data_IF_108013343580
#
_entry.id   IF_108013343580
#
_cell.length_a   1.000
_cell.length_b   1.000
_cell.length_c   1.000
_cell.angle_alpha   90.00
_cell.angle_beta   90.00
_cell.angle_gamma   90.00
#
_symmetry.space_group_name_H-M   'P 1'
#
loop_
_entity.id
_entity.type
_entity.pdbx_description
1 polymer ?
#
# COMPACT_ATOMS: atom_id res chain seq x y z
N UNK A 1 0.73 -7.92 6.10
CA UNK A 1 -0.72 -7.55 5.63
C UNK A 1 -2.10 -8.73 6.02
N UNK A 2 -1.42 -10.20 5.99
CA UNK A 2 -2.03 -10.91 6.37
C UNK A 2 -3.33 -11.03 7.88
N UNK A 3 -2.71 -10.54 8.67
CA UNK A 3 -3.18 -10.11 9.78
C UNK A 3 -4.39 -9.28 9.90
N UNK A 4 -4.28 -8.39 9.14
CA UNK A 4 -5.23 -6.92 8.51
C UNK A 4 -6.59 -7.89 8.29
N UNK A 5 -6.05 -8.61 7.13
CA UNK A 5 -7.66 -9.59 6.92
C UNK A 5 -8.01 -10.55 7.71
N UNK A 6 -7.40 -11.17 8.41
CA UNK A 6 -8.05 -12.18 9.43
C UNK A 6 -8.78 -11.09 10.48
N UNK A 7 -8.25 -10.09 11.13
CA UNK A 7 -9.01 -8.52 11.55
C UNK A 7 -10.44 -8.33 11.06
N UNK A 8 -10.06 -7.88 9.76
CA UNK A 8 -11.50 -7.53 9.23
C UNK A 8 -12.37 -8.82 8.72
N UNK A 9 -11.88 -10.30 9.06
CA UNK A 9 -12.91 -11.68 8.22
C UNK A 9 -13.38 -11.72 9.95
N UNK A 10 -12.58 -11.72 10.97
CA UNK A 10 -13.56 -11.63 12.04
C UNK A 10 -14.22 -10.90 12.85
N UNK A 11 -14.32 -9.35 11.99
CA UNK A 11 -15.60 -8.38 12.32
C UNK A 11 -16.76 -8.69 11.42
N UNK A 12 -16.76 -9.77 10.46
CA UNK A 12 -17.98 -9.68 9.61
C UNK A 12 -19.08 -10.15 10.41
N UNK A 13 -20.24 -10.09 10.66
CA UNK A 13 -21.35 -10.74 11.30
C UNK A 13 -21.73 -11.55 10.85
N UNK A 14 -21.63 -13.47 11.40
CA UNK A 14 -22.18 -14.42 11.53
C UNK A 14 -23.31 -14.51 10.76
N UNK A 15 -24.49 -13.64 11.07
CA UNK A 15 -26.02 -13.79 10.86
C UNK A 15 -26.11 -13.61 9.13
N UNK A 16 -24.78 -12.70 8.50
CA UNK A 16 -24.58 -12.53 6.79
C UNK A 16 -24.88 -13.86 6.51
N UNK A 17 -24.00 -14.43 6.62
CA UNK A 17 -23.38 -15.66 6.47
C UNK A 17 -24.76 -17.12 6.72
N UNK A 18 -25.27 -16.79 7.81
CA UNK A 18 -26.36 -17.63 7.96
C UNK A 18 -27.90 -17.04 7.13
N UNK A 19 -28.13 -16.19 6.95
CA UNK A 19 -28.60 -15.35 5.86
C UNK A 19 -28.67 -15.85 4.29
N UNK A 20 -27.35 -15.72 4.17
CA UNK A 20 -26.91 -16.44 2.77
C UNK A 20 -27.37 -18.06 3.09
N UNK A 21 -27.36 -18.60 3.62
CA UNK A 21 -27.72 -20.46 3.50
C UNK A 21 -28.60 -20.49 3.92
N UNK A 22 -30.16 -19.67 4.56
CA UNK A 22 -31.24 -19.78 4.25
C UNK A 22 -31.63 -19.80 3.21
N UNK A 23 -30.99 -18.54 1.92
CA UNK A 23 -31.45 -18.27 0.83
C UNK A 23 -30.50 -19.57 -0.47
N UNK A 24 -29.72 -20.26 -0.06
CA UNK A 24 -29.48 -21.41 -0.55
C UNK A 24 -28.25 -21.14 -1.65
N UNK A 25 -27.61 -20.12 -0.83
CA UNK A 25 -26.48 -19.10 -1.49
C UNK A 25 -25.12 -20.47 -1.46
N UNK A 26 -24.53 -20.47 -2.34
CA UNK A 26 -23.05 -21.59 -2.62
C UNK A 26 -21.83 -20.85 -1.92
N UNK A 27 -20.98 -21.27 -1.29
CA UNK A 27 -19.56 -20.45 -1.35
C UNK A 27 -19.04 -19.64 -1.76
N UNK A 28 -19.42 -19.93 -2.78
CA UNK A 28 -18.40 -18.91 -4.02
C UNK A 28 -19.37 -17.47 -3.97
N UNK A 29 -20.98 -17.67 -3.95
CA UNK A 29 -21.66 -16.04 -3.98
C UNK A 29 -21.12 -15.80 -2.84
N UNK A 30 -21.66 -16.58 -1.28
CA UNK A 30 -21.08 -15.96 -0.32
C UNK A 30 -19.35 -15.19 -0.55
N UNK A 31 -18.27 -15.53 -1.08
CA UNK A 31 -17.23 -15.33 -1.14
C UNK A 31 -17.67 -13.72 -1.72
N UNK A 32 -18.01 -13.88 -2.98
CA UNK A 32 -17.69 -12.40 -3.64
C UNK A 32 -19.31 -11.57 -3.13
N UNK A 33 -19.92 -12.05 -2.59
CA UNK A 33 -21.43 -10.62 -2.25
C UNK A 33 -21.22 -10.74 -0.82
N UNK A 34 -20.47 -11.43 -0.07
CA UNK A 34 -20.60 -10.93 1.85
C UNK A 34 -18.80 -10.67 1.70
N UNK A 35 -18.11 -11.33 1.53
CA UNK A 35 -16.36 -11.67 1.93
C UNK A 35 -16.43 -10.02 1.58
N UNK A 36 -15.81 -10.40 0.18
CA UNK A 36 -14.76 -9.23 -0.44
C UNK A 36 -15.52 -7.81 -0.37
N UNK A 37 -16.99 -7.55 -0.34
CA UNK A 37 -17.61 -6.55 -0.34
C UNK A 37 -17.21 -5.65 1.14
N UNK A 38 -17.59 -6.61 2.23
CA UNK A 38 -17.09 -6.27 3.05
C UNK A 38 -15.73 -6.08 3.93
N UNK A 39 -14.67 -6.81 3.32
CA UNK A 39 -13.64 -6.37 3.06
C UNK A 39 -12.76 -5.39 2.39
N UNK A 40 -14.07 -4.91 1.80
CA UNK A 40 -13.38 -3.39 0.95
C UNK A 40 -12.34 -2.28 1.71
N UNK A 41 -13.12 -2.23 2.57
CA UNK A 41 -12.35 -0.64 3.49
C UNK A 41 -10.56 -1.64 3.94
N UNK A 42 -10.66 -2.92 4.46
CA UNK A 42 -9.45 -3.32 4.70
C UNK A 42 -8.06 -3.87 3.41
N UNK A 43 -9.11 -3.97 2.47
CA UNK A 43 -8.37 -4.15 0.99
C UNK A 43 -7.50 -2.79 0.96
N UNK A 44 -8.55 -1.80 0.94
CA UNK A 44 -8.05 -0.04 0.47
C UNK A 44 -6.85 -0.04 1.42
N UNK A 45 -6.91 -0.31 2.67
CA UNK A 45 -5.82 -0.13 3.63
C UNK A 45 -4.89 -0.72 3.63
N UNK A 46 -4.47 -2.30 2.85
CA UNK A 46 -3.75 -3.08 2.12
C UNK A 46 -3.17 -2.49 1.46
N UNK A 47 -3.27 -1.79 0.46
CA UNK A 47 -3.17 -1.98 -0.89
C UNK A 47 -2.60 -0.42 -0.78
N UNK A 48 -3.21 0.69 -0.22
CA UNK A 48 -2.57 2.12 0.36
C UNK A 48 -1.12 1.88 1.20
N UNK A 49 -0.79 1.07 2.06
CA UNK A 49 0.52 1.09 2.89
C UNK A 49 1.54 -0.36 1.79
N UNK A 50 0.85 -0.86 1.22
CA UNK A 50 1.93 -1.51 0.43
C UNK A 50 2.48 -0.84 -0.74
N UNK A 51 1.19 0.28 -0.77
CA UNK A 51 2.00 1.29 -2.26
C UNK A 51 3.01 1.77 -1.74
N UNK A 52 2.69 2.91 -0.47
CA UNK A 52 3.60 3.37 0.02
C UNK A 52 4.96 2.72 0.50
N UNK A 53 4.73 1.88 0.96
CA UNK A 53 5.84 0.69 1.30
C UNK A 53 6.64 0.59 0.02
N UNK A 54 6.09 0.07 -1.02
CA UNK A 54 7.15 -0.52 -2.15
C UNK A 54 7.59 0.80 -2.93
N UNK A 55 7.05 2.16 -2.76
CA UNK A 55 7.77 3.53 -3.40
C UNK A 55 8.68 4.10 -2.42
N UNK A 56 8.52 3.68 -1.02
CA UNK A 56 9.43 3.76 -0.34
C UNK A 56 10.81 2.50 -0.16
N UNK A 57 10.61 1.68 -0.81
CA UNK A 57 11.45 0.68 -0.62
C UNK A 57 13.16 0.77 -1.02
N UNK A 58 13.91 1.38 0.07
CA UNK A 58 15.24 1.63 -0.17
C UNK A 58 16.16 1.17 0.10
N UNK A 59 15.46 -0.20 1.43
CA UNK A 59 16.57 -0.62 1.89
C UNK A 59 16.74 -1.64 1.59
N UNK A 60 15.92 -2.63 0.98
CA UNK A 60 15.79 -3.88 0.15
C UNK A 60 16.73 -3.76 -0.78
N UNK A 61 16.64 -2.86 -1.65
CA UNK A 61 17.10 -2.20 -2.97
C UNK A 61 18.32 -1.56 -2.88
N UNK A 62 19.34 -1.37 -1.51
CA UNK A 62 20.43 -1.04 -1.20
C UNK A 62 20.79 -2.78 -0.83
N UNK A 63 20.38 -3.01 -0.25
CA UNK A 63 20.97 -4.58 0.00
C UNK A 63 21.29 -5.58 -0.78
N UNK A 64 20.40 -5.78 -1.65
CA UNK A 64 20.05 -6.26 -3.02
C UNK A 64 20.97 -5.93 -3.91
N UNK A 65 20.93 -4.45 -4.35
CA UNK A 65 21.48 -3.48 -5.05
C UNK A 65 23.01 -3.65 -5.27
N UNK A 66 23.67 -4.07 -4.07
CA UNK A 66 25.42 -4.49 -4.03
C UNK A 66 25.54 -5.38 -4.90
N UNK A 67 24.61 -6.16 -5.70
CA UNK A 67 25.13 -7.43 -6.42
C UNK A 67 24.17 -7.23 -7.89
N UNK A 68 23.60 -6.05 -8.23
CA UNK A 68 22.91 -5.93 -9.59
C UNK A 68 23.57 -4.12 -10.08
N UNK A 69 23.47 -4.84 -11.48
CA UNK A 69 24.20 -3.01 -12.21
C UNK A 69 23.98 -1.99 -11.51
N UNK A 70 24.26 -1.18 -11.55
CA UNK A 70 24.14 -0.25 -10.75
C UNK A 70 23.15 0.88 -11.51
N UNK A 71 22.99 0.89 -13.11
CA UNK A 71 21.96 1.49 -13.91
C UNK A 71 20.52 1.00 -13.73
N UNK A 72 20.34 -0.49 -13.40
CA UNK A 72 19.50 -1.42 -13.37
C UNK A 72 18.19 -0.97 -12.46
N UNK A 73 18.87 -0.19 -11.04
CA UNK A 73 17.97 -0.63 -10.18
C UNK A 73 17.49 0.71 -9.04
N UNK A 74 17.93 1.80 -9.90
CA UNK A 74 17.84 3.09 -9.13
C UNK A 74 16.46 3.14 -8.55
N UNK A 75 16.00 3.00 -7.68
CA UNK A 75 14.67 3.76 -6.70
C UNK A 75 14.54 5.01 -6.30
N UNK A 76 13.60 6.01 -6.72
CA UNK A 76 13.84 7.11 -6.37
C UNK A 76 14.17 7.14 -4.93
N UNK A 77 13.33 6.27 -4.18
CA UNK A 77 14.07 6.49 -2.68
C UNK A 77 15.70 5.59 -2.58
N UNK A 78 16.12 4.98 -3.08
CA UNK A 78 17.35 4.87 -2.95
C UNK A 78 18.32 6.13 -3.12
N UNK A 79 17.63 6.94 -4.56
CA UNK A 79 18.59 7.95 -4.80
C UNK A 79 18.49 9.05 -3.85
N UNK A 80 17.65 8.95 -2.95
CA UNK A 80 17.36 10.03 -2.14
C UNK A 80 18.58 9.50 -0.47
N UNK A 81 18.74 8.68 -0.42
CA UNK A 81 19.85 7.64 0.31
C UNK A 81 21.14 8.09 -0.03
N UNK A 82 21.17 7.45 -0.99
CA UNK A 82 22.44 7.71 -1.48
C UNK A 82 23.04 9.51 -2.06
N UNK A 83 22.58 9.84 -2.15
CA UNK A 83 22.62 11.72 -2.39
C UNK A 83 23.10 12.25 -0.95
N UNK A 84 21.82 11.40 0.34
CA UNK A 84 21.92 12.06 1.33
C UNK A 84 23.08 11.89 2.26
N UNK A 85 23.98 10.28 2.00
CA UNK A 85 25.18 9.65 2.36
C UNK A 85 25.93 9.24 1.52
N UNK A 86 26.60 9.40 0.78
CA UNK A 86 27.30 9.07 -0.12
C UNK A 86 28.53 8.15 -0.02
N UNK A 87 28.66 7.67 1.53
CA UNK A 87 30.12 7.25 1.85
C UNK A 87 31.10 7.78 2.07
N UNK A 88 32.17 7.98 0.90
CA UNK A 88 33.31 8.38 1.01
C UNK A 88 33.59 10.09 0.20
N UNK A 89 31.86 10.40 -0.11
CA UNK A 89 31.61 11.89 -0.90
C UNK A 89 31.09 12.75 0.24
N UNK A 90 31.28 14.06 -0.13
CA UNK A 90 30.33 15.11 0.82
C UNK A 90 28.73 14.84 0.11
N UNK A 91 28.56 14.97 1.39
CA UNK A 91 26.55 14.81 1.05
C UNK A 91 26.08 16.17 0.54
N UNK A 92 25.48 15.48 -0.55
CA UNK A 92 24.49 16.55 -1.52
C UNK A 92 22.71 16.71 -0.80
N UNK A 93 23.14 17.21 0.69
CA UNK A 93 21.71 17.54 1.10
C UNK A 93 20.39 18.19 0.53
N UNK A 94 21.48 19.28 -0.14
CA UNK A 94 19.99 19.75 -1.04
C UNK A 94 19.37 19.16 -2.26
N UNK A 95 20.31 17.72 -2.66
CA UNK A 95 19.24 17.25 -3.64
C UNK A 95 18.93 16.17 -3.42
N UNK A 96 19.17 15.63 -2.18
CA UNK A 96 18.22 14.59 -1.44
C UNK A 96 16.81 15.10 -1.08
N UNK A 97 17.00 16.13 -0.57
CA UNK A 97 15.85 16.75 0.05
C UNK A 97 14.86 17.28 -0.78
N UNK A 98 15.21 17.89 -2.05
CA UNK A 98 14.47 18.19 -3.28
C UNK A 98 13.65 16.78 -3.75
N UNK A 99 14.44 15.78 -4.15
CA UNK A 99 13.92 14.16 -4.49
C UNK A 99 13.23 13.56 -3.76
N UNK A 100 13.73 14.23 -2.02
CA UNK A 100 12.66 13.27 -0.85
C UNK A 100 11.20 14.39 -0.88
N UNK A 101 11.12 15.69 -1.02
CA UNK A 101 9.84 16.08 -1.24
C UNK A 101 9.34 15.92 -2.46
N UNK A 102 9.72 15.82 -3.72
CA UNK A 102 9.19 15.10 -4.72
C UNK A 102 8.82 13.46 -5.01
N UNK A 103 9.79 12.78 -3.96
CA UNK A 103 9.04 11.35 -3.69
C UNK A 103 7.74 11.28 -2.93
N UNK A 104 7.80 12.34 -2.09
CA UNK A 104 6.40 12.55 -1.14
C UNK A 104 5.53 13.21 -1.42
N UNK A 105 5.76 14.00 -2.45
CA UNK A 105 4.60 14.63 -3.42
C UNK A 105 3.87 13.69 -4.07
N UNK A 106 4.97 12.52 -5.03
CA UNK A 106 4.17 11.30 -5.77
C UNK A 106 3.06 10.51 -5.40
N UNK A 107 3.95 10.08 -4.01
CA UNK A 107 3.48 9.09 -3.09
C UNK A 107 2.07 9.79 -2.57
N UNK A 108 2.28 10.95 -2.07
CA UNK A 108 0.99 11.82 -1.75
C UNK A 108 0.04 11.88 -2.88
N UNK A 109 0.01 11.72 -3.94
CA UNK A 109 -1.09 12.06 -5.27
C UNK A 109 -1.26 10.94 -5.70
N UNK A 110 -0.66 9.67 -5.69
CA UNK A 110 -0.79 8.64 -5.53
C UNK A 110 -1.96 7.75 -4.73
N UNK A 111 -1.80 8.23 -3.44
CA UNK A 111 -2.61 7.99 -2.24
C UNK A 111 -3.95 8.74 -2.58
N UNK A 112 -3.95 10.28 -3.02
CA UNK A 112 -4.77 10.77 -2.83
C UNK A 112 -5.91 10.27 -4.41
N UNK A 113 -5.62 9.76 -5.57
CA UNK A 113 -6.00 9.14 -6.57
C UNK A 113 -6.46 7.73 -5.74
N UNK A 114 -5.93 7.01 -5.15
CA UNK A 114 -6.20 6.01 -4.53
C UNK A 114 -8.09 5.95 -4.11
N UNK A 115 -7.50 7.37 -3.31
CA UNK A 115 -8.65 7.13 -2.23
C UNK A 115 -10.15 7.94 -2.84
N UNK A 116 -9.72 8.47 -4.13
CA UNK A 116 -11.06 9.23 -4.81
C UNK A 116 -11.28 7.38 -5.44
N UNK A 117 -11.17 6.66 -6.07
CA UNK A 117 -11.08 5.65 -6.80
C UNK A 117 -12.18 5.06 -5.49
N UNK A 118 -11.49 4.68 -4.29
CA UNK A 118 -11.78 3.58 -3.50
C UNK A 118 -14.03 4.20 -2.92
N UNK A 119 -14.09 5.59 -3.11
CA UNK A 119 -15.11 6.01 -2.65
C UNK A 119 -15.78 6.36 -1.59
N UNK A 120 -14.51 5.84 -0.33
CA UNK A 120 -14.69 6.25 1.02
C UNK A 120 -14.85 7.75 1.47
N UNK A 121 -15.00 8.65 0.61
CA UNK A 121 -15.25 9.92 0.59
C UNK A 121 -16.30 9.96 0.78
N UNK A 122 -17.80 9.07 0.86
CA UNK A 122 -18.96 9.11 0.84
C UNK A 122 -19.52 8.71 1.92
N UNK A 123 -18.95 7.34 2.52
CA UNK A 123 -19.81 6.92 3.90
C UNK A 123 -19.30 7.85 5.18
N UNK A 124 -18.22 8.80 5.37
CA UNK A 124 -18.59 9.78 6.33
C UNK A 124 -19.37 11.41 5.80
N UNK A 125 -20.18 11.33 5.36
CA UNK A 125 -21.09 12.46 5.27
C UNK A 125 -22.28 11.99 4.90
N UNK A 126 -22.93 10.61 5.59
CA UNK A 126 -24.33 10.26 6.03
C UNK A 126 -24.24 9.93 7.12
#
# INVERSE_FOLDING_TARGET
FMILYLAGLQGIPKVLYEAAEVDGAKGWQKFWYITIPQLKHITFLVVTLGLIGTLQMFDQVKIIGSQAPLESTITLAYYVYDSAFPGASAPKVGMASAAAVILALLTLTIVLIQKKFSGEGRDLRD
#
